data_IF_848512778702
#
_entry.id   IF_848512778702
#
_cell.length_a   1.000
_cell.length_b   1.000
_cell.length_c   1.000
_cell.angle_alpha   90.00
_cell.angle_beta   90.00
_cell.angle_gamma   90.00
#
_symmetry.space_group_name_H-M   'P 1'
#
loop_
_entity.id
_entity.type
_entity.pdbx_description
1 polymer ?
#
# COMPACT_ATOMS: atom_id res chain seq x y z
N UNK A 1 -30.81 14.78 28.75
CA UNK A 1 -31.52 13.95 27.69
C UNK A 1 -30.48 13.80 26.63
N UNK A 2 -29.62 13.19 26.03
CA UNK A 2 -28.85 13.20 25.20
C UNK A 2 -29.09 12.26 23.77
N UNK A 3 -29.46 13.13 22.84
CA UNK A 3 -29.94 12.32 21.81
C UNK A 3 -28.73 11.18 21.20
N UNK A 4 -28.50 9.88 21.45
CA UNK A 4 -27.90 8.52 21.05
C UNK A 4 -27.53 9.39 19.35
N UNK A 5 -26.55 9.44 18.63
CA UNK A 5 -26.39 9.56 17.19
C UNK A 5 -25.89 8.11 16.88
N UNK A 6 -26.89 8.07 16.53
CA UNK A 6 -27.40 5.95 16.03
C UNK A 6 -26.31 6.35 14.27
N UNK A 7 -25.12 5.76 14.89
CA UNK A 7 -24.10 5.18 13.72
C UNK A 7 -25.18 4.30 12.78
N UNK A 8 -25.31 4.76 11.67
CA UNK A 8 -25.51 3.20 10.53
C UNK A 8 -24.33 2.28 10.23
N UNK A 9 -24.36 0.86 11.10
CA UNK A 9 -23.83 -0.25 10.45
C UNK A 9 -23.61 -0.67 8.92
N UNK A 10 -22.52 -1.03 8.46
CA UNK A 10 -22.71 -1.57 7.38
C UNK A 10 -23.66 -2.33 7.23
N UNK A 11 -23.54 -3.67 8.44
CA UNK A 11 -24.65 -4.62 7.80
C UNK A 11 -26.17 -4.38 8.39
N UNK A 12 -26.49 -3.09 7.65
CA UNK A 12 -27.98 -2.82 7.43
C UNK A 12 -28.15 -2.18 6.38
N UNK A 13 -26.79 -1.17 5.72
CA UNK A 13 -27.44 -0.49 4.66
C UNK A 13 -27.54 -1.38 3.27
N UNK A 14 -27.98 -1.54 2.37
CA UNK A 14 -28.29 -1.93 0.93
C UNK A 14 -26.72 -1.11 0.26
N UNK A 15 -26.55 -0.22 0.09
CA UNK A 15 -25.42 0.90 -0.64
C UNK A 15 -24.44 -0.07 0.29
N UNK A 16 -23.88 -0.19 1.25
CA UNK A 16 -22.48 -0.68 1.59
C UNK A 16 -22.47 -2.31 1.42
N UNK A 17 -23.62 -3.01 1.41
CA UNK A 17 -23.46 -4.88 1.17
C UNK A 17 -23.54 -4.50 -0.49
N UNK A 18 -23.51 -3.61 -1.32
CA UNK A 18 -23.55 -3.42 -2.76
C UNK A 18 -22.24 -2.98 -3.30
N UNK A 19 -21.61 -1.95 -2.42
CA UNK A 19 -20.15 -1.88 -2.60
C UNK A 19 -19.33 -2.79 -1.95
N UNK A 20 -19.37 -3.99 -1.23
CA UNK A 20 -18.64 -4.37 -0.77
C UNK A 20 -19.03 -5.88 -2.01
N UNK A 21 -19.88 -6.26 -2.39
CA UNK A 21 -20.44 -7.40 -3.30
C UNK A 21 -18.87 -6.87 -4.47
N UNK A 22 -19.38 -5.53 -5.09
CA UNK A 22 -19.11 -4.93 -6.15
C UNK A 22 -17.19 -4.92 -6.11
N UNK A 23 -16.88 -4.67 -4.93
CA UNK A 23 -15.24 -4.66 -4.67
C UNK A 23 -14.53 -6.04 -4.60
N UNK A 24 -15.34 -7.09 -3.97
CA UNK A 24 -14.39 -8.23 -3.78
C UNK A 24 -14.95 -8.90 -5.13
N UNK A 25 -16.38 -8.67 -6.09
CA UNK A 25 -16.04 -8.79 -7.71
C UNK A 25 -15.18 -8.67 -8.13
N UNK A 26 -14.42 -7.33 -8.58
CA UNK A 26 -13.62 -6.55 -8.91
C UNK A 26 -12.40 -6.85 -8.37
N UNK A 27 -12.13 -7.32 -7.36
CA UNK A 27 -10.98 -7.62 -6.87
C UNK A 27 -10.41 -9.13 -7.57
N UNK A 28 -11.73 -10.18 -7.24
CA UNK A 28 -11.36 -11.30 -7.63
C UNK A 28 -11.27 -11.60 -9.43
N UNK A 29 -12.16 -11.16 -9.48
CA UNK A 29 -12.49 -11.15 -11.47
C UNK A 29 -10.70 -10.31 -11.83
N UNK A 30 -10.37 -9.40 -11.26
CA UNK A 30 -9.14 -8.09 -11.29
C UNK A 30 -9.25 -7.48 -12.78
N UNK A 31 -10.79 -7.22 -12.25
CA UNK A 31 -11.32 -6.10 -13.70
C UNK A 31 -11.86 -4.76 -12.87
N UNK A 32 -11.52 -3.73 -14.36
CA UNK A 32 -11.91 -2.49 -13.67
C UNK A 32 -13.96 -2.60 -13.69
N UNK A 33 -14.07 -1.79 -12.69
CA UNK A 33 -15.57 -1.71 -12.25
C UNK A 33 -16.50 -1.33 -13.46
N UNK A 34 -17.37 -2.07 -14.55
CA UNK A 34 -18.50 -0.81 -15.81
C UNK A 34 -18.60 0.18 -15.32
N UNK A 35 -19.39 0.28 -13.38
CA UNK A 35 -20.32 1.35 -12.47
C UNK A 35 -19.90 1.54 -11.79
N UNK A 36 -19.66 3.01 -10.77
CA UNK A 36 -19.02 3.35 -9.90
C UNK A 36 -20.01 2.70 -8.71
N UNK A 37 -19.06 2.81 -7.42
CA UNK A 37 -19.45 1.78 -6.28
C UNK A 37 -20.65 3.41 -5.76
N UNK A 38 -21.61 2.67 -5.46
CA UNK A 38 -22.82 3.53 -4.67
C UNK A 38 -21.80 4.19 -3.61
N UNK A 39 -22.26 5.84 -4.02
CA UNK A 39 -21.94 6.86 -3.12
C UNK A 39 -22.46 6.09 -1.39
N UNK A 40 -21.14 6.25 -0.58
CA UNK A 40 -21.05 6.09 0.67
C UNK A 40 -20.57 6.73 1.70
N UNK A 41 -20.81 6.99 2.97
CA UNK A 41 -20.78 7.97 3.82
C UNK A 41 -18.92 7.35 4.51
N UNK A 42 -17.88 8.75 4.34
CA UNK A 42 -16.59 7.87 4.57
C UNK A 42 -16.45 6.79 5.79
N UNK A 43 -17.04 6.65 7.07
CA UNK A 43 -17.14 6.12 7.99
C UNK A 43 -17.39 4.72 7.74
N UNK A 44 -18.28 4.23 6.48
CA UNK A 44 -18.71 3.53 6.39
C UNK A 44 -18.12 2.65 5.46
N UNK A 45 -17.67 3.68 4.18
CA UNK A 45 -16.08 3.65 3.49
C UNK A 45 -15.48 2.21 4.16
N UNK A 46 -14.86 2.62 5.59
CA UNK A 46 -14.02 2.15 6.60
C UNK A 46 -14.87 1.20 6.86
N UNK A 47 -15.66 0.41 6.91
CA UNK A 47 -16.38 -0.56 7.79
C UNK A 47 -16.14 -1.62 6.98
N UNK A 48 -16.96 -0.81 5.31
CA UNK A 48 -16.62 -1.66 3.92
C UNK A 48 -15.54 -1.81 3.65
N UNK A 49 -14.38 -1.57 3.76
CA UNK A 49 -12.89 -1.54 3.71
C UNK A 49 -12.28 -3.08 4.47
N UNK A 50 -12.99 -3.06 5.76
CA UNK A 50 -12.89 -4.23 6.75
C UNK A 50 -13.28 -5.27 6.56
N UNK A 51 -14.69 -5.36 6.29
CA UNK A 51 -15.45 -6.04 5.88
C UNK A 51 -14.69 -7.00 4.42
N UNK A 52 -14.07 -6.01 3.18
CA UNK A 52 -13.15 -6.63 2.33
C UNK A 52 -12.45 -7.58 2.69
N UNK A 53 -11.33 -6.97 3.90
CA UNK A 53 -10.07 -8.11 4.13
C UNK A 53 -10.48 -8.66 4.78
N UNK A 54 -11.99 -8.99 5.19
CA UNK A 54 -12.44 -9.98 5.96
C UNK A 54 -12.53 -11.12 5.51
N UNK A 55 -13.05 -10.98 3.87
CA UNK A 55 -13.54 -11.91 3.21
C UNK A 55 -12.23 -12.30 2.32
N UNK A 56 -11.51 -11.45 2.09
CA UNK A 56 -9.96 -11.83 1.73
C UNK A 56 -9.30 -12.77 2.52
N UNK A 57 -9.15 -12.37 3.99
CA UNK A 57 -8.12 -13.26 4.70
C UNK A 57 -8.14 -14.86 4.66
N UNK A 58 -9.22 -15.58 4.84
CA UNK A 58 -8.78 -16.68 4.29
C UNK A 58 -7.94 -17.38 2.88
N UNK A 59 -7.82 -17.13 1.80
CA UNK A 59 -7.01 -16.87 0.92
C UNK A 59 -5.37 -16.29 0.91
N UNK A 60 -6.15 -14.97 1.68
CA UNK A 60 -4.34 -13.94 1.62
C UNK A 60 -3.83 -13.57 2.69
N UNK A 61 -4.24 -14.39 3.69
CA UNK A 61 -3.79 -14.43 5.33
C UNK A 61 -4.42 -13.10 6.30
N UNK A 62 -3.73 -13.24 7.35
CA UNK A 62 -4.29 -11.85 7.94
C UNK A 62 -3.14 -10.29 7.62
N UNK A 63 -3.55 -9.66 8.28
CA UNK A 63 -3.09 -8.38 8.09
C UNK A 63 -1.65 -8.20 8.71
N UNK A 64 -0.72 -7.72 7.50
CA UNK A 64 0.83 -7.60 8.73
C UNK A 64 1.30 -6.11 7.89
N UNK A 65 0.81 -5.08 7.86
CA UNK A 65 1.53 -3.82 7.34
C UNK A 65 0.20 -3.22 6.95
N UNK A 66 0.50 -2.02 6.22
CA UNK A 66 -0.61 -0.67 5.53
C UNK A 66 0.47 0.07 4.40
N UNK A 67 0.07 0.52 3.62
CA UNK A 67 0.23 0.90 2.71
C UNK A 67 -0.86 2.07 2.81
N UNK A 68 -0.45 2.97 2.08
CA UNK A 68 -0.66 4.49 1.99
C UNK A 68 -0.89 5.29 0.66
N UNK A 69 -1.86 6.26 0.15
CA UNK A 69 -1.73 6.80 -0.66
C UNK A 69 -2.70 8.55 -0.10
N UNK A 70 -2.55 9.03 -1.34
CA UNK A 70 -3.59 10.43 -1.05
C UNK A 70 -4.68 10.73 -2.24
N UNK A 71 -5.49 10.63 -1.69
CA UNK A 71 -6.95 10.72 -2.57
C UNK A 71 -7.20 11.93 -3.28
N UNK A 72 -7.95 12.40 -4.18
CA UNK A 72 -8.09 13.24 -4.85
C UNK A 72 -8.54 14.72 -3.88
N UNK A 73 -8.74 14.44 -2.63
CA UNK A 73 -9.30 15.29 -1.77
C UNK A 73 -8.51 15.81 -0.54
N UNK A 74 -7.28 15.32 -1.27
CA UNK A 74 -5.34 15.48 -0.31
C UNK A 74 -6.01 14.29 1.12
N UNK A 75 -6.81 13.54 1.44
CA UNK A 75 -6.99 13.11 2.83
C UNK A 75 -6.01 11.53 2.18
N UNK A 76 -5.40 11.39 3.38
CA UNK A 76 -4.98 9.95 2.97
C UNK A 76 -5.50 8.94 3.16
N UNK A 77 -5.58 8.06 2.00
CA UNK A 77 -5.92 6.26 2.46
C UNK A 77 -5.01 5.25 2.30
N UNK A 78 -5.60 4.78 3.47
CA UNK A 78 -5.06 3.45 4.41
C UNK A 78 -5.71 2.34 4.12
N UNK A 79 -4.84 1.77 2.95
CA UNK A 79 -4.85 0.14 2.68
C UNK A 79 -3.84 -0.73 3.57
N UNK A 80 -4.87 -2.25 3.97
CA UNK A 80 -4.39 -3.20 4.42
C UNK A 80 -3.39 -3.82 3.54
N UNK A 81 -2.38 -4.57 4.05
CA UNK A 81 -1.74 -5.60 3.49
C UNK A 81 -1.54 -6.68 4.03
N UNK A 82 -2.40 -7.98 3.48
CA UNK A 82 -2.16 -9.34 4.03
C UNK A 82 -0.69 -10.00 3.36
N UNK A 83 -0.67 -11.22 4.14
CA UNK A 83 0.45 -12.14 4.52
C UNK A 83 0.80 -12.44 2.97
N UNK A 84 -0.27 -13.20 1.74
CA UNK A 84 0.32 -13.45 0.46
C UNK A 84 0.39 -12.74 -0.02
N UNK A 85 -0.08 -11.55 -0.20
CA UNK A 85 0.24 -10.10 -1.22
C UNK A 85 1.69 -9.70 -1.75
N UNK A 86 2.52 -10.27 -0.07
CA UNK A 86 4.00 -10.20 -0.65
C UNK A 86 4.43 -11.42 -1.00
N UNK A 87 5.86 -11.12 -2.22
CA UNK A 87 6.39 -11.77 -2.58
C UNK A 87 7.80 -11.34 -2.80
N UNK A 88 8.63 -12.36 -3.76
CA UNK A 88 10.23 -12.10 -3.50
C UNK A 88 10.66 -11.90 -4.68
N UNK A 89 11.74 -10.91 -4.96
CA UNK A 89 12.63 -10.75 -6.13
C UNK A 89 13.12 -12.33 -6.61
N UNK A 90 12.87 -12.05 -7.74
CA UNK A 90 12.63 -13.63 -8.29
C UNK A 90 11.04 -14.17 -9.02
N UNK A 91 10.37 -13.47 -8.49
CA UNK A 91 8.72 -13.69 -8.67
C UNK A 91 8.38 -13.51 -10.07
N UNK A 92 7.12 -14.27 -10.28
CA UNK A 92 6.71 -14.13 -11.48
C UNK A 92 5.52 -13.96 -11.25
N UNK A 93 4.97 -12.83 -11.64
CA UNK A 93 3.57 -12.21 -11.74
C UNK A 93 2.31 -12.37 -12.63
N UNK A 94 1.08 -12.38 -12.42
CA UNK A 94 0.18 -12.55 -14.00
C UNK A 94 -0.30 -11.37 -14.20
N UNK A 95 -0.52 -11.29 -14.90
CA UNK A 95 -0.65 -9.92 -15.34
C UNK A 95 -2.69 -9.93 -15.68
N UNK A 96 -3.18 -8.75 -15.12
CA UNK A 96 -5.05 -8.53 -15.17
C UNK A 96 -5.15 -8.58 -16.43
N UNK A 97 -5.62 -9.36 -17.02
CA UNK A 97 -6.48 -9.21 -18.12
C UNK A 97 -8.09 -8.21 -17.91
N UNK A 98 -8.59 -8.01 -17.19
CA UNK A 98 -9.55 -6.78 -17.50
C UNK A 98 -9.22 -5.50 -16.26
N UNK A 99 -8.31 -5.32 -16.18
CA UNK A 99 -7.77 -4.41 -15.24
C UNK A 99 -6.28 -4.21 -15.50
N UNK A 100 -6.12 -2.17 -16.04
CA UNK A 100 -4.66 -1.84 -15.68
C UNK A 100 -4.03 -2.21 -14.44
N UNK A 101 -2.78 -2.92 -14.89
CA UNK A 101 -1.68 -2.73 -13.31
C UNK A 101 -1.21 -1.69 -13.18
N UNK A 102 -0.72 -0.99 -12.17
CA UNK A 102 0.40 0.17 -11.91
C UNK A 102 1.45 -0.49 -10.71
N UNK A 103 2.59 -0.46 -10.94
CA UNK A 103 3.70 -0.37 -9.84
C UNK A 103 3.70 1.09 -9.62
N UNK A 104 4.28 0.68 -8.20
CA UNK A 104 4.67 2.42 -8.00
C UNK A 104 6.19 1.41 -7.01
N UNK A 105 7.27 2.04 -7.15
CA UNK A 105 8.52 2.55 -6.38
C UNK A 105 8.50 2.78 -4.89
N UNK A 106 9.53 2.27 -4.09
CA UNK A 106 9.36 3.23 -3.35
C UNK A 106 10.21 2.13 -1.79
N UNK A 107 10.17 2.13 -0.64
CA UNK A 107 10.17 1.57 0.64
C UNK A 107 9.12 1.03 1.70
N UNK A 108 9.47 -0.04 2.26
CA UNK A 108 8.54 -0.56 3.45
C UNK A 108 9.47 -0.48 4.96
N UNK A 109 9.27 0.06 5.71
CA UNK A 109 9.95 0.07 7.03
C UNK A 109 9.43 -1.09 8.06
N UNK A 110 10.02 -1.72 8.55
CA UNK A 110 9.70 -2.99 9.17
C UNK A 110 9.35 -2.16 10.87
N UNK A 111 8.92 -2.59 11.76
CA UNK A 111 8.23 -2.07 12.76
C UNK A 111 8.84 -3.09 14.00
N UNK A 112 9.70 -2.23 14.44
CA UNK A 112 10.90 -3.33 15.55
C UNK A 112 9.78 -4.75 16.63
N UNK A 113 10.45 -5.41 16.97
CA UNK A 113 9.81 -6.36 17.90
C UNK A 113 8.44 -5.73 19.19
N UNK A 114 9.22 -4.88 19.48
CA UNK A 114 8.69 -4.33 20.30
C UNK A 114 7.61 -3.10 20.54
N UNK A 115 7.30 -3.33 19.01
CA UNK A 115 6.65 -2.09 18.41
C UNK A 115 6.70 -0.93 18.61
N UNK A 116 5.42 0.00 18.07
CA UNK A 116 5.80 1.37 18.16
C UNK A 116 4.88 1.95 19.43
N UNK A 117 5.98 2.49 20.26
CA UNK A 117 5.01 2.65 21.33
C UNK A 117 4.14 3.82 21.05
N UNK A 118 3.81 4.46 22.23
CA UNK A 118 3.38 6.14 22.14
C UNK A 118 4.93 6.48 21.90
N UNK A 119 5.01 6.79 20.16
CA UNK A 119 6.24 7.59 19.93
C UNK A 119 6.03 8.93 20.41
N UNK A 120 6.65 9.17 21.59
CA UNK A 120 6.88 11.07 22.00
C UNK A 120 6.87 11.31 20.66
N UNK A 121 6.56 12.69 20.27
CA UNK A 121 6.68 13.63 18.95
C UNK A 121 8.10 13.69 19.18
N UNK A 122 9.10 13.89 20.23
CA UNK A 122 10.62 14.12 19.99
C UNK A 122 10.88 12.99 19.32
N UNK A 123 10.63 11.26 19.50
CA UNK A 123 11.44 10.46 19.70
C UNK A 123 11.88 10.46 17.88
N UNK A 124 12.54 10.24 17.89
CA UNK A 124 13.27 9.65 16.10
C UNK A 124 12.50 8.61 15.85
N UNK A 125 11.78 8.67 14.38
CA UNK A 125 11.66 7.70 13.52
C UNK A 125 12.25 6.23 13.56
N UNK A 126 13.14 6.45 13.47
CA UNK A 126 14.06 5.24 12.73
C UNK A 126 13.99 4.34 14.25
N UNK A 127 14.21 4.62 15.55
CA UNK A 127 14.02 4.06 16.57
C UNK A 127 12.86 3.05 16.63
N UNK A 128 11.80 3.53 16.11
CA UNK A 128 10.86 2.26 15.90
C UNK A 128 10.66 1.08 14.95
N UNK A 129 11.98 1.10 14.02
CA UNK A 129 11.91 0.75 12.71
C UNK A 129 13.39 -0.16 12.83
N UNK A 130 13.19 -1.63 12.68
CA UNK A 130 14.24 -2.64 12.70
C UNK A 130 15.02 -2.57 11.34
N UNK A 131 14.30 -2.06 10.18
CA UNK A 131 14.80 -2.50 8.56
C UNK A 131 14.04 -1.11 7.69
N UNK A 132 14.92 -0.91 6.34
CA UNK A 132 14.39 -0.13 5.72
C UNK A 132 14.18 -1.41 4.76
N UNK A 133 13.15 -1.38 3.62
CA UNK A 133 13.13 -2.81 2.88
C UNK A 133 12.43 -2.20 1.21
N UNK A 134 13.39 -2.04 0.21
CA UNK A 134 13.20 -1.85 -0.96
C UNK A 134 11.68 -2.55 -1.81
N UNK A 135 11.00 -2.00 -2.19
CA UNK A 135 9.77 -2.35 -2.24
C UNK A 135 9.10 -2.05 -3.68
N UNK A 136 8.51 -2.95 -4.47
CA UNK A 136 7.95 -2.88 -5.81
C UNK A 136 6.21 -2.65 -5.38
N UNK A 137 5.41 -2.28 -5.49
CA UNK A 137 4.32 -2.09 -5.14
C UNK A 137 3.22 -2.37 -6.74
N UNK A 138 2.21 -3.44 -6.62
CA UNK A 138 1.61 -3.32 -7.42
C UNK A 138 0.38 -3.45 -7.48
N UNK A 139 -0.91 -2.64 -7.97
CA UNK A 139 -2.00 -2.23 -7.68
C UNK A 139 -3.07 -2.45 -9.23
N UNK A 140 -3.97 -3.14 -8.71
CA UNK A 140 -4.63 -3.51 -9.64
C UNK A 140 -6.09 -2.09 -10.22
N UNK A 141 -6.42 -1.08 -11.23
CA UNK A 141 -6.75 0.16 -11.17
C UNK A 141 -8.38 -0.82 -11.27
N UNK A 142 -9.00 -0.40 -10.15
CA UNK A 142 -10.18 -1.69 -9.83
C UNK A 142 -11.52 -0.46 -9.89
N UNK A 143 -11.00 1.10 -9.83
CA UNK A 143 -12.13 2.04 -9.95
C UNK A 143 -12.53 2.35 -11.50
N UNK A 144 -13.91 2.44 -11.22
CA UNK A 144 -14.86 3.29 -12.77
C UNK A 144 -13.70 4.48 -12.85
N UNK A 145 -13.68 5.07 -14.21
CA UNK A 145 -12.91 6.26 -14.75
C UNK A 145 -13.05 7.62 -13.41
N UNK A 146 -15.07 7.30 -13.19
CA UNK A 146 -15.78 8.62 -13.14
C UNK A 146 -14.68 8.80 -11.19
N UNK A 147 -14.34 8.02 -10.61
CA UNK A 147 -14.26 7.62 -8.89
C UNK A 147 -12.71 7.86 -8.73
N UNK A 148 -11.83 7.47 -9.83
CA UNK A 148 -10.51 8.13 -9.98
C UNK A 148 -10.05 8.84 -8.82
N UNK A 149 -9.63 8.52 -7.90
CA UNK A 149 -9.18 9.35 -7.17
C UNK A 149 -9.93 9.80 -6.02
N UNK A 150 -11.43 9.38 -6.15
CA UNK A 150 -12.44 9.26 -4.41
C UNK A 150 -11.61 8.73 -3.48
N UNK A 151 -12.14 9.49 -2.24
CA UNK A 151 -11.31 8.85 -1.14
C UNK A 151 -12.23 7.30 -0.42
N UNK A 152 -13.59 7.52 -0.77
CA UNK A 152 -14.07 6.32 -0.46
C UNK A 152 -14.22 5.32 -1.19
N UNK A 153 -14.44 5.26 -2.95
CA UNK A 153 -14.27 4.55 -3.47
C UNK A 153 -12.76 3.81 -2.96
N UNK A 154 -11.58 4.67 -3.11
CA UNK A 154 -10.43 3.71 -2.56
C UNK A 154 -10.28 3.32 -1.35
N UNK A 155 -10.68 3.69 -0.57
CA UNK A 155 -10.40 2.82 0.67
C UNK A 155 -11.50 1.51 0.88
N UNK A 156 -12.64 1.81 0.25
CA UNK A 156 -13.78 0.28 -0.16
C UNK A 156 -12.79 -0.99 -0.69
N UNK A 157 -11.94 -0.44 -2.05
CA UNK A 157 -11.21 -1.10 -2.97
C UNK A 157 -9.77 -1.28 -2.25
N UNK A 158 -9.62 -0.92 -1.07
CA UNK A 158 -8.24 -1.43 -0.64
C UNK A 158 -7.26 -0.61 -1.50
N UNK A 159 -7.13 0.31 -2.33
CA UNK A 159 -6.64 1.23 -3.19
C UNK A 159 -6.34 0.06 -4.38
N UNK A 160 -6.92 -1.05 -4.58
CA UNK A 160 -6.22 -1.98 -5.54
C UNK A 160 -5.20 -2.47 -5.52
N UNK A 161 -4.48 -2.48 -3.96
CA UNK A 161 -3.58 -3.02 -4.19
C UNK A 161 -3.68 -4.64 -4.11
N UNK A 162 -2.57 -5.31 -4.79
CA UNK A 162 -2.76 -6.61 -5.06
C UNK A 162 -1.26 -7.36 -4.81
N UNK A 163 -0.08 -6.52 -5.25
CA UNK A 163 1.73 -7.78 -5.20
C UNK A 163 2.46 -6.26 -4.43
N UNK A 164 3.44 -7.35 -3.99
CA UNK A 164 4.57 -6.10 -2.92
C UNK A 164 5.77 -7.15 -2.86
N UNK A 165 6.33 -6.70 -3.90
CA UNK A 165 7.26 -7.77 -4.44
C UNK A 165 8.58 -6.66 -3.61
N UNK A 166 9.54 -7.15 -2.53
CA UNK A 166 10.33 -7.24 -1.48
C UNK A 166 11.95 -7.03 -1.82
N UNK A 167 12.56 -6.63 -2.05
CA UNK A 167 14.39 -6.36 -2.44
C UNK A 167 14.60 -6.94 -0.90
N UNK A 168 15.78 -7.14 -0.79
CA UNK A 168 16.50 -7.51 0.52
C UNK A 168 17.03 -6.28 1.38
N UNK A 169 16.57 -6.45 2.50
CA UNK A 169 16.50 -5.25 3.50
C UNK A 169 17.81 -4.84 4.00
N UNK A 170 17.51 -3.16 4.47
CA UNK A 170 18.79 -2.72 4.97
C UNK A 170 18.45 -2.90 6.54
N UNK A 171 19.36 -3.57 7.53
CA UNK A 171 19.25 -3.56 8.73
C UNK A 171 19.45 -1.69 9.59
N UNK A 172 18.04 -1.33 10.11
CA UNK A 172 18.24 0.04 10.54
C UNK A 172 18.69 -0.43 12.48
N UNK A 173 19.95 -0.11 12.06
CA UNK A 173 20.67 0.76 13.87
C UNK A 173 20.16 1.78 13.74
N UNK A 174 20.81 2.24 14.90
CA UNK A 174 20.63 3.85 15.12
C UNK A 174 21.89 4.47 14.08
N UNK A 175 22.92 3.84 13.78
CA UNK A 175 24.15 4.68 12.91
C UNK A 175 23.41 4.86 11.49
N UNK A 176 22.43 3.56 11.07
CA UNK A 176 21.59 3.68 9.89
C UNK A 176 20.76 4.68 9.73
N UNK A 177 19.75 4.34 10.95
CA UNK A 177 18.29 5.68 11.29
C UNK A 177 19.11 6.95 10.93
N UNK A 178 20.30 7.59 11.49
CA UNK A 178 20.53 8.91 11.30
C UNK A 178 21.22 8.72 9.73
N UNK A 179 21.94 8.37 9.60
CA UNK A 179 22.36 8.18 7.91
C UNK A 179 21.01 8.79 6.89
N UNK A 180 20.39 7.70 7.00
CA UNK A 180 18.99 8.29 6.24
C UNK A 180 18.38 9.33 6.52
N UNK A 181 18.54 10.11 7.72
CA UNK A 181 17.98 11.11 7.89
C UNK A 181 18.81 12.48 6.85
N UNK A 182 17.82 13.07 6.79
CA UNK A 182 18.09 14.20 5.21
C UNK A 182 18.79 13.51 4.10
N UNK A 183 19.28 12.13 3.82
CA UNK A 183 19.40 11.32 2.76
C UNK A 183 18.30 11.40 1.69
N UNK A 184 18.67 11.42 0.25
CA UNK A 184 18.23 10.94 -0.75
C UNK A 184 17.92 9.49 -0.61
N UNK A 185 17.09 9.10 -1.40
CA UNK A 185 16.96 7.45 -1.68
C UNK A 185 16.06 7.78 -3.30
N UNK A 186 16.92 6.62 -4.08
CA UNK A 186 16.19 6.97 -5.27
C UNK A 186 16.17 5.38 -5.71
N UNK A 187 14.80 5.39 -6.33
CA UNK A 187 15.19 4.34 -7.08
C UNK A 187 14.04 4.17 -8.75
N UNK A 188 14.61 2.97 -9.63
CA UNK A 188 14.57 3.24 -10.91
C UNK A 188 13.89 1.83 -11.31
N UNK A 189 12.64 1.78 -11.99
CA UNK A 189 12.21 0.46 -12.79
C UNK A 189 13.12 0.47 -14.69
N UNK A 190 13.24 -0.31 -14.77
CA UNK A 190 13.71 -1.05 -16.15
C UNK A 190 12.99 -2.18 -16.69
N UNK A 191 12.38 -2.04 -17.88
CA UNK A 191 12.36 -3.08 -18.37
C UNK A 191 13.59 -4.22 -18.98
N UNK A 192 13.49 -5.39 -19.54
CA UNK A 192 14.21 -6.32 -19.75
C UNK A 192 15.23 -5.77 -21.13
N UNK A 193 14.85 -4.80 -21.94
CA UNK A 193 15.54 -3.50 -22.50
C UNK A 193 16.55 -2.99 -21.87
N UNK A 194 16.40 -2.78 -20.78
CA UNK A 194 17.02 -1.76 -20.06
C UNK A 194 16.27 -0.25 -20.07
N UNK A 195 15.20 -0.24 -21.12
CA UNK A 195 14.33 1.00 -20.94
C UNK A 195 13.84 1.66 -19.74
N UNK A 196 13.94 2.87 -19.70
CA UNK A 196 13.57 3.02 -17.96
C UNK A 196 12.12 3.79 -18.20
N UNK A 197 11.24 2.40 -17.36
CA UNK A 197 9.87 2.76 -17.25
C UNK A 197 9.43 3.44 -16.43
N UNK A 198 10.05 3.94 -15.20
CA UNK A 198 9.86 4.77 -13.52
C UNK A 198 11.04 5.14 -13.27
N UNK A 199 10.94 6.38 -12.40
CA UNK A 199 11.81 6.76 -11.48
C UNK A 199 11.18 6.79 -10.07
N UNK A 200 12.10 7.37 -9.30
CA UNK A 200 11.17 7.21 -8.24
C UNK A 200 12.27 7.86 -7.05
N UNK A 201 12.26 9.04 -6.37
CA UNK A 201 13.65 10.18 -5.61
C UNK A 201 12.65 10.52 -4.49
N UNK A 202 13.37 9.99 -3.62
CA UNK A 202 12.48 10.93 -2.26
C UNK A 202 13.52 11.42 -1.32
N UNK A 203 13.32 12.79 -0.64
CA UNK A 203 14.22 12.91 0.24
C UNK A 203 13.86 12.70 1.41
N UNK A 204 14.65 12.41 2.93
CA UNK A 204 13.68 11.77 3.88
C UNK A 204 14.19 13.03 5.01
N UNK A 205 13.24 14.22 4.86
CA UNK A 205 13.03 15.26 6.28
C UNK A 205 12.63 14.43 7.30
N UNK A 206 13.15 14.40 8.42
CA UNK A 206 12.86 13.90 9.39
C UNK A 206 11.37 13.93 9.94
N UNK A 207 11.05 15.46 9.87
CA UNK A 207 9.53 16.17 9.75
C UNK A 207 8.32 15.40 9.27
N UNK A 208 8.73 15.19 7.80
CA UNK A 208 7.78 14.91 7.18
C UNK A 208 7.75 12.82 7.39
N UNK A 209 8.38 12.42 7.42
CA UNK A 209 8.08 11.05 8.12
C UNK A 209 7.81 10.40 9.37
N UNK A 210 7.71 11.31 10.09
CA UNK A 210 7.62 11.15 11.99
C UNK A 210 5.77 11.38 11.48
N UNK A 211 5.30 12.89 10.69
CA UNK A 211 3.98 13.37 10.68
C UNK A 211 3.01 12.73 9.79
N UNK A 212 3.54 11.68 8.91
CA UNK A 212 2.57 10.87 7.78
C UNK A 212 2.95 9.30 9.08
N UNK A 213 3.88 8.85 9.80
CA UNK A 213 3.71 7.62 10.81
C UNK A 213 2.63 8.31 11.80
N UNK A 214 2.62 9.29 12.30
CA UNK A 214 1.64 9.97 12.99
C UNK A 214 0.33 10.06 12.28
N UNK A 215 0.18 10.58 11.43
CA UNK A 215 -1.69 10.27 10.29
C UNK A 215 -1.66 8.71 10.68
N UNK A 216 -0.96 7.92 10.38
CA UNK A 216 -1.04 6.86 10.06
C UNK A 216 -1.90 6.05 11.70
N UNK A 217 -1.39 6.08 12.34
CA UNK A 217 -1.43 6.16 13.69
C UNK A 217 -2.72 6.14 14.02
N UNK A 218 -2.98 7.63 14.06
CA UNK A 218 -4.06 8.17 14.21
C UNK A 218 -5.61 7.55 13.90
N UNK A 219 -5.16 7.56 12.41
CA UNK A 219 -6.31 6.60 11.19
C UNK A 219 -6.73 5.11 12.08
N UNK A 220 -4.86 4.63 12.53
CA UNK A 220 -5.68 3.26 12.53
C UNK A 220 -6.31 2.58 14.14
N UNK A 221 -5.78 3.81 15.21
CA UNK A 221 -6.76 3.86 16.45
C UNK A 221 -7.65 4.38 16.19
N UNK A 222 -8.35 4.93 15.58
CA UNK A 222 -9.91 5.72 15.69
C UNK A 222 -10.53 4.66 14.86
N UNK A 223 -9.91 3.24 14.71
CA UNK A 223 -10.59 2.04 14.08
C UNK A 223 -10.58 0.77 15.08
N UNK A 224 -9.48 1.24 16.17
CA UNK A 224 -9.20 0.59 17.52
C UNK A 224 -8.25 -0.74 17.33
N UNK A 225 -7.30 0.20 16.02
CA UNK A 225 -6.15 -0.69 15.37
C UNK A 225 -4.99 -0.11 16.00
N UNK A 226 -3.78 -0.70 16.00
CA UNK A 226 -2.51 -0.52 16.52
C UNK A 226 -1.35 -1.05 15.39
N UNK A 227 -0.25 -0.44 15.67
CA UNK A 227 0.89 -0.84 15.23
C UNK A 227 1.50 -2.01 15.73
N UNK A 228 1.60 -3.30 15.49
CA UNK A 228 2.49 -4.72 16.21
C UNK A 228 3.77 -4.42 15.92
N UNK A 229 4.59 -5.33 16.82
CA UNK A 229 5.58 -5.42 16.53
C UNK A 229 5.88 -6.38 15.41
N UNK A 230 6.92 -6.23 14.35
CA UNK A 230 7.23 -6.52 12.62
C UNK A 230 5.83 -5.91 11.89
N UNK A 231 5.06 -5.34 11.73
CA UNK A 231 4.25 -4.86 11.16
C UNK A 231 4.79 -4.37 9.70
N UNK A 232 4.56 -4.44 8.70
CA UNK A 232 5.57 -3.55 7.07
C UNK A 232 4.57 -1.75 7.17
N UNK A 233 5.53 -1.05 7.15
CA UNK A 233 4.66 0.29 6.34
C UNK A 233 5.26 0.71 5.45
N UNK A 234 4.33 1.33 4.62
CA UNK A 234 4.84 1.79 3.88
C UNK A 234 5.23 3.40 3.91
N UNK A 235 6.32 3.55 3.82
CA UNK A 235 7.45 4.92 3.69
C UNK A 235 6.87 5.88 2.78
N UNK A 236 5.75 5.78 1.87
CA UNK A 236 5.41 7.20 0.93
C UNK A 236 5.61 6.95 -0.67
N UNK A 237 5.09 7.44 -1.07
CA UNK A 237 4.92 7.38 -2.65
C UNK A 237 6.25 8.03 -3.50
N UNK A 238 7.07 7.66 -3.69
CA UNK A 238 8.63 8.20 -3.85
C UNK A 238 8.36 8.94 -5.36
N UNK A 239 7.19 8.39 -6.46
CA UNK A 239 7.02 8.75 -7.81
C UNK A 239 6.33 8.76 -8.05
N UNK A 240 5.55 9.22 -9.66
CA UNK A 240 4.15 8.21 -9.96
C UNK A 240 4.14 6.97 -9.74
N UNK A 241 3.47 6.44 -10.12
CA UNK A 241 3.24 4.57 -10.66
C UNK A 241 2.90 5.06 -12.28
N UNK A 242 3.68 3.72 -13.01
CA UNK A 242 4.08 3.70 -14.15
C UNK A 242 2.87 2.22 -14.54
N UNK A 243 1.99 2.33 -15.55
CA UNK A 243 1.58 1.22 -15.89
C UNK A 243 2.23 0.02 -16.73
N UNK A 244 2.07 -1.08 -16.23
CA UNK A 244 2.65 -2.28 -15.98
C UNK A 244 1.86 -2.80 -17.52
N UNK A 245 2.04 -2.61 -18.69
CA UNK A 245 1.40 -3.03 -19.75
C UNK A 245 1.77 -3.90 -21.28
N UNK A 246 2.73 -4.46 -19.88
CA UNK A 246 4.46 -5.30 -20.74
C UNK A 246 4.22 -6.38 -19.89
N UNK A 247 4.34 -7.86 -21.01
CA UNK A 247 5.07 -8.98 -20.41
C UNK A 247 6.64 -8.88 -20.55
N UNK A 248 6.68 -9.73 -19.52
CA UNK A 248 8.61 -9.93 -19.21
C UNK A 248 9.47 -9.46 -18.15
N UNK A 249 10.55 -9.75 -18.19
CA UNK A 249 11.47 -9.30 -16.86
C UNK A 249 11.26 -7.85 -16.73
N UNK A 250 11.70 -7.32 -15.63
CA UNK A 250 11.52 -6.30 -15.17
C UNK A 250 12.33 -5.95 -14.06
N UNK A 251 13.10 -4.76 -13.49
CA UNK A 251 14.38 -4.93 -12.72
C UNK A 251 14.15 -3.35 -11.74
N UNK A 252 13.69 -3.36 -10.51
CA UNK A 252 14.03 -2.19 -10.05
C UNK A 252 15.32 -1.97 -9.32
N UNK A 253 15.80 -0.40 -9.49
CA UNK A 253 17.23 -0.19 -8.42
C UNK A 253 16.48 0.42 -7.71
N UNK A 254 17.48 0.05 -6.91
CA UNK A 254 16.93 1.10 -5.38
C UNK A 254 18.54 1.70 -4.72
N UNK A 255 18.98 2.91 -4.73
CA UNK A 255 19.93 3.30 -4.04
C UNK A 255 19.66 4.54 -2.77
N UNK A 256 20.78 4.34 -1.95
CA UNK A 256 20.51 4.74 -0.80
C UNK A 256 21.75 5.23 -0.38
N UNK A 257 22.74 5.60 0.81
CA UNK A 257 24.03 5.68 1.17
C UNK A 257 24.09 4.62 2.20
N UNK A 258 22.82 3.59 2.42
CA UNK A 258 23.44 2.31 2.76
C UNK A 258 24.10 1.53 1.78
N UNK A 259 23.92 1.80 0.51
CA UNK A 259 24.31 1.16 -0.45
C UNK A 259 23.51 0.98 -1.43
N UNK A 260 23.46 0.03 -2.80
CA UNK A 260 22.31 -0.28 -3.02
C UNK A 260 21.75 -1.62 -3.53
N UNK A 261 20.20 -1.74 -3.77
CA UNK A 261 19.61 -2.95 -4.08
C UNK A 261 19.09 -3.37 -5.14
N UNK A 262 19.10 -4.61 -5.78
CA UNK A 262 18.24 -4.93 -7.12
C UNK A 262 17.37 -5.72 -6.90
N UNK A 263 15.81 -5.02 -7.16
CA UNK A 263 14.46 -6.31 -7.25
C UNK A 263 14.47 -6.60 -8.79
N UNK A 264 14.21 -7.82 -9.51
CA UNK A 264 14.13 -8.37 -10.72
C UNK A 264 12.72 -9.23 -9.84
N UNK A 265 11.58 -8.91 -11.23
CA UNK A 265 10.07 -9.82 -11.16
C UNK A 265 10.23 -10.44 -12.21
N UNK A 266 9.14 -10.89 -12.76
CA UNK A 266 8.52 -10.62 -14.31
C UNK A 266 6.58 -10.43 -14.50
N UNK A 267 6.71 -10.01 -15.10
CA UNK A 267 5.10 -10.33 -15.82
C UNK A 267 4.57 -11.39 -16.66
N UNK A 268 3.85 -12.18 -16.57
CA UNK A 268 3.30 -12.96 -17.36
C UNK A 268 2.20 -12.90 -17.84
N UNK A 269 1.02 -12.84 -19.35
CA UNK A 269 0.23 -12.96 -19.76
C UNK A 269 -0.48 -14.20 -19.11
N UNK A 270 -2.11 -13.76 -18.51
CA UNK A 270 -2.88 -15.01 -18.06
C UNK A 270 -2.99 -15.68 -18.99
N UNK A 271 -2.86 -15.96 -20.67
CA UNK A 271 -2.90 -16.71 -21.48
C UNK A 271 -1.86 -17.68 -22.13
N UNK A 272 -0.83 -17.69 -21.30
CA UNK A 272 0.61 -17.83 -21.59
C UNK A 272 1.10 -19.72 -21.06
N UNK A 273 -0.41 -20.03 -20.83
CA UNK A 273 -0.20 -21.91 -20.44
C UNK A 273 -0.59 -22.46 -21.76
#
# INVERSE_FOLDING_TARGET
MALAAGGSSAFGSESAQAALNQALEAFGARQQMAHPLPDIEPGLAVEVQDLVMMNLAPDYGGVVGYWWSVASSQEMVVSSLLENMFTSSGATLDLAAGAEQVAHLGWMLRVRPQGIGTVDEAAPWYESFSELIPAVVIRDRLLAPEQKGDWSAMTITNAGVRYLVLGMPWQLGKEEGVTLLGARLEALLADNAGERLAEASVLFAARDASGMINELRAKLSARGRFLRGSDLLWLGPTGPGVSLGVTGRLSADFSTLLGQRRIVFAMRSPDST
#
